data_IF_505420307927
#
_entry.id   IF_505420307927
#
_cell.length_a   1.000
_cell.length_b   1.000
_cell.length_c   1.000
_cell.angle_alpha   90.00
_cell.angle_beta   90.00
_cell.angle_gamma   90.00
#
_symmetry.space_group_name_H-M   'P 1'
#
loop_
_entity.id
_entity.type
_entity.pdbx_description
1 polymer ?
#
# COMPACT_ATOMS: atom_id res chain seq x y z
N UNK A 1 -5.74 11.04 -7.28
CA UNK A 1 -4.86 10.32 -6.92
C UNK A 1 -5.22 8.64 -6.94
N UNK A 2 -4.72 8.14 -7.23
CA UNK A 2 -5.22 6.92 -7.06
C UNK A 2 -4.43 6.27 -6.32
N UNK A 3 -4.33 4.74 -5.24
CA UNK A 3 -3.64 4.50 -4.13
C UNK A 3 -4.04 3.43 -3.90
N UNK A 4 -3.33 2.75 -2.78
CA UNK A 4 -3.58 1.11 -2.10
C UNK A 4 -4.13 0.54 -2.71
N UNK A 5 -4.09 0.25 -3.96
CA UNK A 5 -4.97 -0.70 -4.56
C UNK A 5 -5.31 -2.13 -4.04
N UNK A 6 -6.05 -3.25 -3.82
CA UNK A 6 -6.34 -4.81 -3.15
C UNK A 6 -7.33 -5.49 -3.62
N UNK A 7 -7.00 -6.48 -4.01
CA UNK A 7 -7.88 -7.05 -4.89
C UNK A 7 -8.25 -8.58 -3.51
N UNK A 8 -9.42 -8.66 -4.22
CA UNK A 8 -10.26 -9.58 -3.10
C UNK A 8 -10.62 -10.67 -4.09
N UNK A 9 -9.75 -11.61 -4.16
CA UNK A 9 -10.08 -13.03 -5.40
C UNK A 9 -11.19 -13.69 -4.63
N UNK A 10 -12.10 -13.73 -3.24
CA UNK A 10 -12.96 -14.32 -2.90
C UNK A 10 -14.44 -13.82 -3.92
N UNK A 11 -14.72 -12.63 -4.36
CA UNK A 11 -15.67 -11.55 -4.93
C UNK A 11 -14.99 -11.21 -6.08
N UNK A 12 -13.97 -11.53 -6.58
CA UNK A 12 -13.21 -10.94 -7.96
C UNK A 12 -13.49 -9.14 -8.17
N UNK A 13 -12.95 -8.80 -6.59
CA UNK A 13 -13.11 -7.07 -6.32
C UNK A 13 -11.93 -6.55 -6.75
N UNK A 14 -11.87 -5.42 -7.26
CA UNK A 14 -10.74 -4.68 -6.49
C UNK A 14 -11.34 -3.33 -6.49
N UNK A 15 -10.27 -3.28 -5.13
CA UNK A 15 -10.77 -2.04 -4.03
C UNK A 15 -9.28 -0.78 -4.20
N UNK A 16 -9.68 0.35 -4.60
CA UNK A 16 -8.54 1.43 -4.68
C UNK A 16 -9.31 2.49 -3.98
N UNK A 17 -8.09 3.34 -3.34
CA UNK A 17 -8.47 4.82 -3.17
C UNK A 17 -7.94 5.62 -4.05
N UNK A 18 -8.56 7.59 -3.67
CA UNK A 18 -8.35 8.36 -4.69
C UNK A 18 -8.25 9.30 -2.78
N UNK A 19 -7.45 9.54 -2.75
CA UNK A 19 -6.45 10.29 -1.80
C UNK A 19 -7.21 12.02 -1.44
N UNK A 20 -7.03 12.31 -2.72
CA UNK A 20 -6.98 13.79 -2.64
C UNK A 20 -8.73 14.01 -2.85
N UNK A 21 -9.24 13.08 -3.94
CA UNK A 21 -10.86 13.30 -3.83
C UNK A 21 -11.65 12.41 -2.41
N UNK A 22 -11.09 12.27 -1.76
CA UNK A 22 -11.60 11.99 -0.53
C UNK A 22 -12.57 9.87 -0.70
N UNK A 23 -11.88 9.17 -1.53
CA UNK A 23 -13.11 8.05 -2.17
C UNK A 23 -12.52 7.06 -2.23
N UNK A 24 -13.14 5.96 -2.14
CA UNK A 24 -13.29 4.28 -2.32
C UNK A 24 -13.70 4.11 -3.10
N UNK A 25 -13.06 3.56 -4.17
CA UNK A 25 -13.62 2.49 -5.47
C UNK A 25 -13.64 1.36 -5.35
N UNK A 26 -14.88 0.97 -5.82
CA UNK A 26 -15.30 -0.29 -5.49
C UNK A 26 -15.75 -0.96 -6.98
N UNK A 27 -14.38 -1.74 -8.13
CA UNK A 27 -14.39 -2.34 -9.10
C UNK A 27 -14.96 -3.68 -9.33
N UNK A 28 -15.60 -4.01 -9.52
CA UNK A 28 -16.82 -5.10 -10.10
C UNK A 28 -17.20 -5.49 -10.93
N UNK A 29 -16.83 -6.58 -11.80
CA UNK A 29 -17.34 -6.94 -13.05
C UNK A 29 -17.50 -5.91 -14.11
N UNK A 30 -16.16 -4.72 -14.47
CA UNK A 30 -16.20 -3.74 -14.83
C UNK A 30 -16.93 -2.70 -14.64
N UNK A 31 -17.52 -2.48 -13.91
CA UNK A 31 -18.18 -1.56 -12.94
C UNK A 31 -17.63 -0.76 -11.85
N UNK A 32 -17.12 0.73 -11.38
CA UNK A 32 -16.72 1.19 -10.45
C UNK A 32 -17.76 1.90 -9.79
N UNK A 33 -17.75 1.42 -8.51
CA UNK A 33 -19.02 1.95 -7.96
C UNK A 33 -17.42 3.19 -6.82
N UNK A 34 -18.32 4.09 -6.48
CA UNK A 34 -17.80 5.55 -5.78
C UNK A 34 -18.08 5.59 -4.35
N UNK A 35 -17.87 5.47 -3.01
CA UNK A 35 -17.94 5.93 -2.13
C UNK A 35 -17.34 7.02 -1.12
N UNK A 36 -17.88 7.56 -0.65
CA UNK A 36 -17.03 9.08 -0.19
C UNK A 36 -17.12 9.02 1.09
N UNK A 37 -15.52 8.94 1.86
CA UNK A 37 -15.10 8.70 2.50
C UNK A 37 -14.92 10.18 4.07
N UNK A 38 -15.12 9.64 5.02
CA UNK A 38 -15.18 10.73 5.80
C UNK A 38 -14.19 11.65 6.26
N UNK A 39 -12.90 11.07 5.78
CA UNK A 39 -11.25 11.93 5.49
C UNK A 39 -10.93 11.80 4.36
N UNK A 40 -9.48 12.35 4.46
CA UNK A 40 -8.65 11.85 3.47
C UNK A 40 -8.23 10.24 3.65
N UNK A 41 -8.61 9.39 2.45
CA UNK A 41 -8.45 8.02 2.92
C UNK A 41 -7.09 7.54 2.16
N UNK A 42 -6.61 6.93 2.46
CA UNK A 42 -5.62 6.51 2.11
C UNK A 42 -5.00 5.02 2.21
N UNK A 43 -5.42 4.38 2.82
CA UNK A 43 -5.10 2.69 2.78
C UNK A 43 -6.22 1.72 3.19
N UNK A 44 -6.37 0.22 2.38
CA UNK A 44 -7.37 -0.51 2.56
C UNK A 44 -6.43 -1.90 3.05
N UNK A 45 -7.67 -2.45 3.86
CA UNK A 45 -7.40 -4.15 4.34
C UNK A 45 -8.74 -4.95 4.27
N UNK A 46 -8.46 -6.00 3.97
CA UNK A 46 -9.33 -7.27 3.84
C UNK A 46 -9.87 -7.42 4.63
N UNK A 47 -11.31 -7.71 5.43
CA UNK A 47 -11.26 -8.45 6.07
C UNK A 47 -12.05 -10.05 5.69
N UNK A 48 -12.30 -10.39 6.90
CA UNK A 48 -12.55 -12.55 6.41
C UNK A 48 -14.19 -12.67 6.24
N UNK A 49 -14.84 -11.43 6.22
CA UNK A 49 -16.42 -10.91 5.54
C UNK A 49 -15.98 -10.43 4.41
N UNK A 50 -16.61 -11.10 3.16
CA UNK A 50 -16.20 -10.34 1.97
C UNK A 50 -16.91 -8.61 2.07
N UNK A 51 -16.05 -8.01 1.38
CA UNK A 51 -17.17 -6.58 1.10
C UNK A 51 -17.02 -5.73 1.92
N UNK A 52 -16.53 -6.13 3.11
CA UNK A 52 -16.03 -5.52 4.78
C UNK A 52 -14.21 -4.71 4.43
N UNK A 53 -14.33 -4.25 4.85
CA UNK A 53 -12.64 -3.41 4.67
C UNK A 53 -12.20 -2.93 6.11
N UNK A 54 -11.26 -3.10 6.42
CA UNK A 54 -10.62 -1.84 7.25
C UNK A 54 -9.87 -0.87 6.40
N UNK A 55 -10.18 0.55 7.00
CA UNK A 55 -10.22 1.48 5.87
C UNK A 55 -9.45 3.05 6.90
N UNK A 56 -8.07 2.97 6.23
CA UNK A 56 -7.52 4.36 7.11
C UNK A 56 -8.02 5.56 6.14
N UNK A 57 -8.04 6.65 7.14
CA UNK A 57 -8.42 7.93 6.34
C UNK A 57 -8.09 8.91 7.51
N UNK A 58 -7.42 10.20 7.10
CA UNK A 58 -6.76 11.22 7.95
C UNK A 58 -6.23 10.35 9.05
N UNK A 59 -6.26 10.26 10.68
CA UNK A 59 -5.48 9.67 11.49
C UNK A 59 -6.53 8.79 11.99
N UNK A 60 -7.43 8.17 11.68
CA UNK A 60 -8.19 7.19 12.09
C UNK A 60 -8.43 5.64 11.21
N UNK A 61 -8.77 4.98 11.83
CA UNK A 61 -8.91 4.19 11.35
C UNK A 61 -11.07 3.06 11.19
N UNK A 62 -11.49 2.75 10.29
CA UNK A 62 -12.94 2.11 10.05
C UNK A 62 -13.22 1.30 9.82
N UNK A 63 -13.70 0.54 9.98
CA UNK A 63 -14.69 -0.61 9.13
C UNK A 63 -15.28 -0.21 8.61
N UNK A 64 -15.58 -0.65 7.68
CA UNK A 64 -16.68 -0.32 6.01
C UNK A 64 -17.46 -1.49 5.86
N UNK A 65 -18.39 -1.23 5.97
CA UNK A 65 -19.56 -2.93 5.78
C UNK A 65 -20.75 -1.55 4.68
N UNK A 66 -21.73 -1.04 5.85
CA UNK A 66 -22.87 -0.04 5.23
C UNK A 66 -22.50 1.40 5.62
N UNK A 67 -21.16 2.25 5.58
CA UNK A 67 -20.72 2.78 6.29
C UNK A 67 -19.60 3.04 6.92
N UNK A 68 -19.08 3.75 7.20
CA UNK A 68 -17.81 3.97 7.91
C UNK A 68 -17.99 3.86 9.56
N UNK A 69 -17.39 2.81 10.10
CA UNK A 69 -17.34 3.14 11.64
C UNK A 69 -16.24 3.14 12.38
N UNK A 70 -15.93 4.29 12.87
CA UNK A 70 -14.73 4.31 13.76
C UNK A 70 -14.35 3.31 14.48
N UNK A 71 -12.85 2.71 14.48
CA UNK A 71 -12.30 1.60 15.22
C UNK A 71 -10.92 2.30 16.25
N UNK A 72 -10.89 3.03 15.67
CA UNK A 72 -9.35 3.36 16.43
C UNK A 72 -8.68 4.86 15.93
N UNK A 73 -8.25 5.87 16.45
CA UNK A 73 -7.46 7.25 16.21
C UNK A 73 -6.06 6.78 16.79
N UNK A 74 -5.39 8.32 15.98
CA UNK A 74 -4.11 8.11 16.67
C UNK A 74 -4.07 9.86 16.79
N UNK A 75 -3.50 10.30 18.18
CA UNK A 75 -3.85 11.68 18.59
C UNK A 75 -2.28 12.19 18.00
N UNK A 76 -1.84 12.60 16.70
CA UNK A 76 -0.96 13.24 16.12
C UNK A 76 -1.09 14.90 15.68
N UNK A 77 0.20 14.99 15.43
CA UNK A 77 -0.52 16.51 14.46
C UNK A 77 0.60 16.82 13.45
N UNK A 78 -0.16 17.23 12.55
CA UNK A 78 1.02 18.04 11.14
C UNK A 78 1.16 17.02 10.54
N UNK A 79 0.52 15.53 10.39
CA UNK A 79 0.78 14.00 9.80
C UNK A 79 -0.87 13.48 9.47
N UNK A 80 -0.30 12.80 8.46
CA UNK A 80 -1.83 11.71 8.09
C UNK A 80 -1.44 10.77 7.95
N UNK A 81 -2.08 9.33 7.87
CA UNK A 81 -1.76 7.85 7.39
C UNK A 81 -1.88 8.29 5.89
N UNK A 82 -0.94 7.58 5.41
CA UNK A 82 -0.27 7.20 3.84
C UNK A 82 -0.26 5.91 3.57
N UNK A 83 0.48 5.04 3.08
CA UNK A 83 0.38 3.30 2.72
C UNK A 83 -0.23 3.06 3.91
N UNK A 84 -0.46 1.80 4.20
CA UNK A 84 -1.20 0.46 4.89
C UNK A 84 -1.72 -1.20 4.05
N UNK A 85 -1.27 -2.08 5.26
CA UNK A 85 -1.50 -3.23 4.75
C UNK A 85 -2.29 -4.40 5.89
N UNK A 86 -2.86 -5.49 5.93
CA UNK A 86 -3.26 -5.78 7.00
C UNK A 86 -1.95 -6.76 6.93
N UNK A 87 -1.30 -7.56 8.43
CA UNK A 87 -0.08 -8.11 8.29
C UNK A 87 -0.32 -9.73 8.28
N UNK A 88 0.26 -10.70 8.05
CA UNK A 88 0.30 -12.10 8.68
C UNK A 88 -0.63 -12.27 9.80
N UNK A 89 0.01 -11.89 10.33
CA UNK A 89 -0.69 -11.57 12.02
C UNK A 89 -2.41 -11.10 12.29
N UNK A 90 -2.90 -10.80 11.02
CA UNK A 90 -4.83 -10.06 11.02
C UNK A 90 -4.22 -8.82 11.69
N UNK A 91 -3.24 -7.62 11.96
CA UNK A 91 -3.15 -6.58 12.79
C UNK A 91 -3.70 -5.67 11.48
N UNK A 92 -3.70 -4.51 11.55
CA UNK A 92 -3.18 -3.61 10.21
C UNK A 92 -2.07 -2.23 10.78
N UNK A 93 -1.67 -2.44 9.84
CA UNK A 93 -0.17 -1.90 9.79
C UNK A 93 -0.30 -0.82 8.87
N UNK A 94 0.53 0.21 9.45
CA UNK A 94 -0.20 1.81 8.81
C UNK A 94 0.99 2.87 8.82
N UNK A 95 1.30 3.58 7.98
CA UNK A 95 2.66 4.27 7.52
C UNK A 95 2.32 6.43 8.15
N UNK A 96 2.57 6.81 8.49
CA UNK A 96 2.36 8.15 8.57
C UNK A 96 3.49 9.10 7.60
N UNK A 97 2.88 10.42 7.24
CA UNK A 97 4.02 11.52 6.76
C UNK A 97 3.50 12.61 7.07
N UNK A 98 4.82 13.03 7.35
CA UNK A 98 4.17 15.25 7.05
C UNK A 98 3.24 15.72 6.12
N UNK A 99 2.09 16.31 6.77
CA UNK A 99 1.16 16.89 5.47
C UNK A 99 1.60 17.83 4.75
N UNK A 100 2.89 18.26 5.24
CA UNK A 100 3.46 19.62 4.24
C UNK A 100 4.65 18.92 3.55
N UNK A 101 4.92 17.56 3.52
CA UNK A 101 6.31 16.97 3.20
C UNK A 101 7.40 17.74 3.47
N UNK A 102 7.72 18.27 4.53
CA UNK A 102 9.20 19.21 4.37
C UNK A 102 9.72 18.82 5.97
N UNK A 103 9.09 17.72 6.56
CA UNK A 103 9.53 17.54 8.14
C UNK A 103 9.85 15.92 7.88
N UNK A 104 10.65 15.38 8.58
CA UNK A 104 10.83 13.38 8.81
C UNK A 104 9.50 13.20 10.02
N UNK A 105 8.75 13.52 10.14
CA UNK A 105 7.61 13.11 11.08
C UNK A 105 7.00 11.52 10.89
N UNK A 106 7.51 10.69 9.88
CA UNK A 106 6.93 9.68 9.55
C UNK A 106 7.03 8.46 10.79
N UNK A 107 6.15 7.70 10.95
CA UNK A 107 6.11 6.49 11.84
C UNK A 107 5.24 5.65 11.08
N UNK A 108 5.65 4.15 11.45
CA UNK A 108 4.61 3.00 11.50
C UNK A 108 3.92 2.78 12.59
N UNK A 109 2.92 2.87 12.15
CA UNK A 109 1.71 2.42 13.20
C UNK A 109 1.43 0.97 13.08
N UNK A 110 1.68 0.08 13.59
CA UNK A 110 0.04 -0.96 14.20
C UNK A 110 -1.00 -0.81 15.03
N UNK A 111 -2.73 -1.23 14.50
CA UNK A 111 -3.21 -1.46 15.09
C UNK A 111 -3.90 -2.71 15.63
N UNK A 112 -4.33 -2.86 16.73
CA UNK A 112 -4.60 -4.30 16.94
C UNK A 112 -5.70 -4.54 18.43
N UNK A 113 -6.60 -3.29 18.66
CA UNK A 113 -7.69 -3.08 19.37
C UNK A 113 -6.82 -1.50 19.39
N UNK A 114 -5.66 -1.29 20.03
CA UNK A 114 -5.28 0.08 20.29
C UNK A 114 -3.92 0.27 19.24
N UNK A 115 -3.36 1.58 18.65
CA UNK A 115 -1.88 1.74 18.15
C UNK A 115 -0.89 1.61 18.86
N UNK A 116 0.08 0.70 18.49
CA UNK A 116 1.22 0.52 18.63
C UNK A 116 2.27 0.87 17.41
N UNK A 117 3.38 1.93 18.04
CA UNK A 117 4.65 2.42 17.30
C UNK A 117 5.46 0.98 17.14
N UNK A 118 5.96 0.54 15.78
CA UNK A 118 6.88 -0.15 15.33
C UNK A 118 7.83 0.53 14.76
N UNK A 119 7.78 1.73 14.25
CA UNK A 119 8.94 2.67 13.50
C UNK A 119 8.43 3.64 14.18
N UNK A 120 10.01 4.19 14.27
CA UNK A 120 9.91 5.90 13.97
C UNK A 120 11.25 6.80 13.28
N UNK A 121 11.20 8.07 12.96
CA UNK A 121 11.98 8.69 11.86
C UNK A 121 12.16 8.13 10.47
N UNK A 122 10.48 7.44 9.94
CA UNK A 122 10.46 7.87 8.54
C UNK A 122 10.42 8.64 7.97
N UNK A 123 10.32 8.94 6.96
CA UNK A 123 10.53 10.94 5.87
C UNK A 123 8.65 10.26 5.88
N UNK A 124 8.42 9.68 4.44
CA UNK A 124 7.19 9.36 3.97
C UNK A 124 7.41 7.45 3.86
N UNK A 125 6.30 7.00 5.19
CA UNK A 125 6.32 5.79 4.95
C UNK A 125 5.21 5.35 3.98
N UNK A 126 5.70 4.21 2.69
CA UNK A 126 4.94 3.78 2.15
C UNK A 126 4.85 2.96 1.49
N UNK A 127 4.67 1.91 0.27
CA UNK A 127 4.77 0.46 0.22
C UNK A 127 5.04 -0.59 0.95
N UNK A 128 4.18 -1.65 1.38
CA UNK A 128 4.96 -2.70 2.76
C UNK A 128 4.22 -3.82 2.58
N UNK A 129 4.93 -4.64 2.61
CA UNK A 129 4.48 -6.35 2.19
C UNK A 129 5.42 -7.37 2.93
N UNK A 130 5.02 -8.55 2.91
CA UNK A 130 5.73 -9.45 4.05
C UNK A 130 6.33 -10.49 2.96
N UNK A 131 7.17 -11.42 3.16
CA UNK A 131 7.29 -12.60 2.37
C UNK A 131 7.94 -13.91 3.55
N UNK A 132 7.40 -14.52 4.33
CA UNK A 132 8.27 -16.04 5.01
C UNK A 132 8.45 -14.69 5.86
N UNK A 133 9.58 -14.54 7.09
CA UNK A 133 9.59 -14.08 7.98
C UNK A 133 10.36 -12.35 7.88
N UNK A 134 10.24 -12.19 6.79
CA UNK A 134 10.57 -10.95 6.46
C UNK A 134 9.32 -9.87 6.22
N UNK A 135 9.83 -8.53 6.88
CA UNK A 135 8.87 -7.43 6.21
C UNK A 135 9.88 -6.19 5.61
N UNK A 136 9.38 -5.89 4.34
CA UNK A 136 9.77 -4.75 4.20
C UNK A 136 9.32 -3.60 3.77
N UNK A 137 9.73 -2.28 3.92
CA UNK A 137 8.94 -1.16 4.08
C UNK A 137 9.84 0.22 3.32
N UNK A 138 9.20 0.63 2.31
CA UNK A 138 9.53 1.57 1.58
C UNK A 138 9.64 3.37 2.22
N UNK A 139 10.96 3.82 2.37
CA UNK A 139 10.66 5.03 2.65
C UNK A 139 11.00 6.16 1.46
N UNK A 140 10.22 6.78 0.94
CA UNK A 140 10.16 7.63 -0.45
C UNK A 140 11.36 8.30 -0.40
N UNK A 141 11.47 9.23 0.69
CA UNK A 141 12.36 9.98 -0.37
C UNK A 141 13.83 9.77 0.22
N UNK A 142 13.98 9.16 0.69
CA UNK A 142 15.35 7.90 1.15
C UNK A 142 15.66 7.17 0.01
N UNK A 143 14.66 7.01 -0.58
CA UNK A 143 14.50 5.80 -1.74
C UNK A 143 15.26 4.58 -1.98
N UNK A 144 14.33 4.02 -0.43
CA UNK A 144 14.98 2.48 -0.13
C UNK A 144 13.86 1.80 0.56
N UNK A 145 13.90 0.73 -0.16
CA UNK A 145 13.39 -0.44 0.55
C UNK A 145 14.45 -0.98 1.69
N UNK A 146 13.48 -0.84 2.44
CA UNK A 146 14.16 -1.56 3.79
C UNK A 146 14.01 -3.06 4.77
N UNK A 147 14.79 -3.89 5.00
CA UNK A 147 14.06 -5.04 5.16
C UNK A 147 14.34 -5.03 6.88
N UNK A 148 12.99 -6.09 7.33
CA UNK A 148 13.16 -6.26 8.68
C UNK A 148 12.65 -7.47 8.87
N UNK A 149 13.53 -8.67 10.29
CA UNK A 149 12.93 -9.73 9.91
C UNK A 149 12.18 -9.61 11.32
N UNK A 150 10.49 -10.10 11.33
CA UNK A 150 9.66 -10.00 12.51
C UNK A 150 9.74 -11.14 13.47
N UNK A 151 10.36 -10.34 14.74
CA UNK A 151 10.08 -11.60 16.00
C UNK A 151 9.60 -11.41 16.88
N UNK A 152 8.41 -11.90 17.43
CA UNK A 152 7.92 -11.58 19.07
C UNK A 152 6.68 -10.55 18.99
N UNK A 153 6.34 -9.71 17.47
CA UNK A 153 5.92 -9.01 17.04
C UNK A 153 6.99 -7.32 17.14
N UNK A 154 8.61 -7.66 17.33
CA UNK A 154 9.58 -6.92 17.42
C UNK A 154 9.99 -6.92 15.78
N UNK A 155 10.89 -5.89 15.40
CA UNK A 155 11.54 -5.55 13.89
C UNK A 155 13.12 -5.46 14.28
N UNK A 156 13.30 -6.65 13.88
CA UNK A 156 14.80 -6.61 14.15
C UNK A 156 15.25 -6.27 12.08
N UNK A 157 15.80 -4.57 12.39
CA UNK A 157 16.13 -3.75 11.01
C UNK A 157 17.43 -4.86 10.74
N UNK A 158 17.34 -4.91 9.20
CA UNK A 158 18.41 -5.50 8.01
C UNK A 158 19.08 -4.55 7.41
N UNK A 159 18.67 -3.28 7.01
CA UNK A 159 19.18 -2.06 6.69
C UNK A 159 18.27 -2.38 5.38
N UNK A 160 18.68 -1.09 4.46
CA UNK A 160 18.05 -0.92 2.91
C UNK A 160 18.51 -2.61 2.23
N UNK A 161 17.63 -3.49 1.99
CA UNK A 161 17.61 -4.36 1.06
C UNK A 161 17.14 -3.90 -0.51
N UNK A 162 16.71 -2.84 -0.42
CA UNK A 162 16.84 -2.20 -2.10
C UNK A 162 17.23 -1.02 -2.31
N UNK A 163 18.13 -0.22 -2.69
CA UNK A 163 18.42 1.26 -3.14
C UNK A 163 18.16 1.70 -5.03
N UNK A 164 17.28 2.67 -4.60
CA UNK A 164 16.48 3.01 -5.60
C UNK A 164 17.14 4.62 -6.55
N UNK A 165 18.14 4.89 -5.94
CA UNK A 165 18.79 6.03 -6.66
C UNK A 165 19.44 6.58 -7.84
N UNK A 166 19.86 5.54 -8.33
CA UNK A 166 19.47 5.21 -9.74
C UNK A 166 18.90 5.31 -11.02
N UNK A 167 17.58 5.17 -10.32
CA UNK A 167 16.10 4.76 -10.74
C UNK A 167 15.28 6.09 -11.11
N UNK A 168 14.87 6.53 -12.47
CA UNK A 168 13.76 7.70 -11.89
C UNK A 168 12.95 7.46 -11.14
N UNK A 169 12.34 9.04 -10.72
CA UNK A 169 11.35 8.94 -9.84
C UNK A 169 11.64 8.48 -8.22
N UNK A 170 10.64 8.29 -7.28
CA UNK A 170 10.60 8.03 -6.06
C UNK A 170 9.90 6.60 -5.82
N UNK A 171 10.65 5.25 -4.85
CA UNK A 171 9.76 4.42 -4.56
C UNK A 171 8.48 4.59 -3.83
N UNK A 172 7.48 4.19 -4.69
CA UNK A 172 6.09 4.46 -3.92
C UNK A 172 5.64 3.22 -2.96
N UNK A 173 4.22 2.90 -3.75
CA UNK A 173 3.40 1.44 -3.41
C UNK A 173 4.68 0.02 -3.85
N UNK A 174 4.38 -1.24 -3.50
CA UNK A 174 4.93 -2.03 -3.57
C UNK A 174 4.60 -3.51 -3.64
N UNK A 175 4.41 -4.08 -3.57
CA UNK A 175 3.89 -6.07 -3.48
C UNK A 175 5.24 -6.92 -3.44
N UNK A 176 4.83 -8.01 -2.94
CA UNK A 176 5.77 -8.98 -2.95
C UNK A 176 5.33 -9.98 -3.70
N UNK A 177 5.91 -10.56 -4.64
CA UNK A 177 4.68 -11.80 -4.91
C UNK A 177 5.33 -13.44 -4.39
N UNK A 178 4.84 -14.31 -5.28
CA UNK A 178 5.02 -15.92 -4.97
C UNK A 178 5.87 -16.20 -5.02
N UNK A 179 7.19 -16.12 -5.27
CA UNK A 179 8.66 -16.31 -5.42
C UNK A 179 9.19 -15.82 -4.59
N UNK A 180 8.99 -14.10 -3.84
CA UNK A 180 9.59 -13.22 -3.24
C UNK A 180 10.37 -12.35 -4.08
N UNK A 181 10.04 -11.94 -5.34
CA UNK A 181 10.16 -10.80 -6.07
C UNK A 181 9.56 -9.61 -5.59
N UNK A 182 10.03 -8.41 -4.81
CA UNK A 182 9.83 -6.92 -4.80
C UNK A 182 9.35 -6.54 -5.87
N UNK A 183 8.00 -6.06 -6.26
CA UNK A 183 7.46 -5.33 -7.44
C UNK A 183 7.30 -3.70 -7.19
N UNK A 184 7.77 -2.77 -7.28
CA UNK A 184 7.90 -1.20 -6.71
C UNK A 184 7.42 -0.26 -7.42
N UNK A 185 6.35 0.33 -7.34
CA UNK A 185 5.96 1.60 -8.53
C UNK A 185 6.91 2.55 -8.32
N UNK A 186 6.92 3.71 -9.15
CA UNK A 186 8.17 4.35 -9.46
C UNK A 186 7.14 6.07 -9.36
N UNK A 187 6.56 6.72 -8.12
CA UNK A 187 6.13 8.05 -8.21
C UNK A 187 7.59 9.12 -9.03
N UNK A 188 6.74 9.39 -10.26
CA UNK A 188 7.09 10.66 -11.23
C UNK A 188 8.57 9.38 -11.82
N UNK A 189 8.61 8.29 -12.27
CA UNK A 189 9.29 7.30 -12.40
C UNK A 189 9.16 6.86 -13.85
N UNK A 190 7.43 6.88 -14.27
CA UNK A 190 6.99 6.11 -15.59
C UNK A 190 7.23 4.62 -15.48
N UNK A 191 7.67 3.91 -14.24
CA UNK A 191 8.04 2.68 -14.47
C UNK A 191 7.62 1.80 -13.35
N UNK A 192 7.48 0.48 -13.23
CA UNK A 192 7.65 -0.90 -11.84
C UNK A 192 9.10 -1.29 -12.48
N UNK A 193 9.54 -1.53 -10.71
CA UNK A 193 10.85 -2.39 -11.08
C UNK A 193 10.78 -3.26 -10.05
N UNK A 194 11.33 -4.67 -10.57
CA UNK A 194 11.19 -5.83 -10.27
C UNK A 194 12.58 -5.91 -9.56
N UNK A 195 12.90 -6.80 -7.96
CA UNK A 195 13.96 -7.18 -7.70
C UNK A 195 14.23 -8.13 -6.81
N UNK A 196 14.99 -8.77 -6.70
CA UNK A 196 15.22 -9.79 -5.76
C UNK A 196 15.62 -9.28 -4.63
N UNK A 197 15.17 -9.49 -3.41
CA UNK A 197 16.09 -8.91 -1.79
C UNK A 197 17.16 -8.47 -1.97
N UNK A 198 18.02 -7.86 -1.43
CA UNK A 198 19.49 -7.09 -0.97
C UNK A 198 20.29 -7.47 -2.95
N UNK A 199 19.69 -7.61 -3.61
CA UNK A 199 20.46 -6.94 -5.39
C UNK A 199 20.40 -5.91 -5.54
N UNK A 200 21.83 -5.68 -6.09
CA UNK A 200 21.99 -4.19 -6.61
C UNK A 200 21.83 -3.82 -7.85
N UNK A 201 20.76 -4.70 -8.51
CA UNK A 201 19.97 -4.26 -9.85
C UNK A 201 18.78 -4.59 -9.90
N UNK A 202 17.59 -4.25 -10.36
CA UNK A 202 16.46 -5.36 -10.51
C UNK A 202 16.43 -6.31 -11.61
N UNK A 203 15.89 -7.45 -11.61
CA UNK A 203 15.43 -8.75 -12.42
C UNK A 203 14.71 -8.19 -13.49
N UNK A 204 13.81 -6.85 -13.41
CA UNK A 204 13.46 -6.84 -14.15
C UNK A 204 12.61 -5.39 -14.78
N UNK A 205 12.55 -4.58 -15.50
CA UNK A 205 11.78 -2.85 -15.54
C UNK A 205 10.69 -2.71 -16.48
N UNK A 206 9.88 -2.48 -15.98
CA UNK A 206 8.37 -2.45 -16.53
C UNK A 206 7.84 -1.03 -16.51
N UNK A 207 7.90 -0.12 -18.10
CA UNK A 207 7.44 1.22 -18.10
C UNK A 207 6.30 1.19 -18.84
N UNK A 208 5.80 1.72 -17.79
CA UNK A 208 3.83 2.53 -17.52
C UNK A 208 4.30 3.59 -18.97
N UNK A 209 2.42 3.87 -18.96
CA UNK A 209 2.00 5.08 -19.95
C UNK A 209 1.88 6.43 -19.28
N UNK A 210 2.20 6.50 -17.98
CA UNK A 210 2.12 7.57 -17.26
C UNK A 210 3.45 7.93 -16.09
N UNK A 211 3.84 9.02 -16.41
CA UNK A 211 4.87 9.33 -15.42
C UNK A 211 4.57 9.14 -13.69
N UNK A 212 3.38 9.22 -13.35
CA UNK A 212 3.51 9.22 -11.79
C UNK A 212 2.27 7.87 -12.06
N UNK A 213 3.20 6.58 -11.44
CA UNK A 213 2.91 5.24 -10.82
C UNK A 213 2.16 5.11 -9.30
N UNK A 214 1.56 5.51 -8.70
CA UNK A 214 1.65 5.45 -7.07
C UNK A 214 1.82 3.77 -6.62
N UNK A 215 0.90 2.61 -7.11
CA UNK A 215 0.93 1.51 -6.36
C UNK A 215 0.40 0.78 -7.32
N UNK A 216 0.66 -0.79 -6.77
CA UNK A 216 0.00 -2.07 -7.61
C UNK A 216 0.08 -3.20 -6.81
N UNK A 217 -1.22 -4.12 -7.24
CA UNK A 217 -1.34 -5.13 -6.44
C UNK A 217 -1.73 -6.15 -7.65
N UNK A 218 -1.13 -7.89 -7.16
CA UNK A 218 -1.39 -8.71 -7.99
C UNK A 218 -2.87 -8.84 -7.97
N UNK A 219 -3.91 -9.59 -8.77
CA UNK A 219 -5.06 -10.06 -8.82
C UNK A 219 -5.58 -10.92 -10.00
N UNK A 220 -6.60 -10.67 -10.27
CA UNK A 220 -7.32 -11.60 -11.30
C UNK A 220 -7.30 -13.12 -10.78
N UNK A 221 -8.34 -14.02 -11.86
CA UNK A 221 -8.27 -15.80 -11.16
C UNK A 221 -6.75 -16.37 -11.21
N UNK A 222 -5.90 -16.01 -11.61
CA UNK A 222 -5.18 -16.74 -11.98
C UNK A 222 -3.83 -16.21 -10.76
N UNK A 223 -4.25 -14.65 -10.11
CA UNK A 223 -3.20 -14.30 -9.13
C UNK A 223 -1.95 -13.36 -10.51
N UNK A 224 -2.41 -13.21 -11.53
CA UNK A 224 -1.34 -13.06 -12.68
C UNK A 224 -1.58 -11.88 -13.46
N UNK A 225 -2.49 -11.04 -12.85
CA UNK A 225 -2.67 -9.53 -13.21
C UNK A 225 -2.42 -8.72 -12.19
N UNK A 226 -1.47 -7.70 -13.00
CA UNK A 226 -0.92 -6.56 -11.79
C UNK A 226 -2.06 -5.48 -12.14
N UNK A 227 -2.40 -4.96 -11.40
CA UNK A 227 -3.82 -3.44 -11.16
C UNK A 227 -2.63 -2.69 -10.83
N UNK A 228 -2.63 -1.44 -11.14
CA UNK A 228 -1.31 -0.39 -11.09
C UNK A 228 -1.96 1.20 -11.01
N UNK A 229 -2.09 1.47 -9.86
CA UNK A 229 -3.17 3.14 -9.59
C UNK A 229 -1.68 4.66 -9.72
N UNK A 230 -2.09 5.24 -10.58
CA UNK A 230 -1.76 6.25 -11.02
C UNK A 230 -2.46 7.77 -10.85
N UNK A 231 -1.73 9.05 -10.37
CA UNK A 231 -2.06 10.07 -10.26
C UNK A 231 -1.80 10.92 -11.25
N UNK A 232 -3.03 11.52 -11.45
CA UNK A 232 -3.61 12.86 -12.84
C UNK A 232 -2.91 13.91 -12.40
N UNK A 233 -1.79 14.29 -11.33
CA UNK A 233 -0.38 15.11 -11.20
C UNK A 233 0.47 14.97 -12.35
N UNK A 234 0.74 13.54 -12.97
CA UNK A 234 1.31 13.66 -14.55
C UNK A 234 1.32 14.49 -15.17
N UNK A 235 -0.56 14.91 -15.59
CA UNK A 235 -0.82 15.94 -16.87
C UNK A 235 -1.02 15.15 -17.89
N UNK A 236 -0.61 13.54 -18.26
CA UNK A 236 -0.53 13.07 -19.28
C UNK A 236 -2.39 12.56 -19.66
N UNK A 237 -2.78 12.02 -20.42
CA UNK A 237 -4.28 11.66 -21.06
C UNK A 237 -4.42 10.59 -20.06
N UNK A 238 -3.48 9.57 -20.06
CA UNK A 238 -4.10 8.36 -18.99
C UNK A 238 -3.82 8.71 -17.57
N UNK A 239 -3.14 10.06 -16.86
CA UNK A 239 -2.77 10.36 -16.22
C UNK A 239 -3.91 10.10 -14.54
N UNK A 240 -3.98 9.19 -13.98
CA UNK A 240 -5.30 8.90 -12.72
C UNK A 240 -5.45 8.01 -13.24
N UNK A 241 -5.69 7.14 -14.46
CA UNK A 241 -6.22 6.25 -14.98
C UNK A 241 -5.40 4.80 -13.76
N UNK A 242 -6.41 3.71 -13.57
CA UNK A 242 -5.72 2.52 -13.43
C UNK A 242 -5.53 1.32 -14.65
N UNK A 243 -4.52 0.82 -14.43
CA UNK A 243 -4.14 -0.14 -15.42
C UNK A 243 -4.10 -1.94 -15.03
N UNK A 244 -4.19 -2.50 -15.98
CA UNK A 244 -3.94 -3.68 -15.67
C UNK A 244 -3.13 -4.43 -16.92
N UNK A 245 -1.94 -5.12 -16.43
CA UNK A 245 -1.35 -5.66 -17.13
C UNK A 245 -1.10 -7.01 -16.70
N UNK A 246 -0.86 -8.08 -17.66
CA UNK A 246 -0.57 -9.95 -17.64
C UNK A 246 0.74 -10.01 -17.14
N UNK A 247 1.20 -11.17 -16.31
CA UNK A 247 2.84 -11.32 -16.08
C UNK A 247 2.67 -12.96 -16.17
N UNK A 248 3.94 -13.15 -16.21
CA UNK A 248 3.98 -14.48 -15.88
C UNK A 248 4.26 -14.69 -14.56
N UNK A 249 4.59 -14.31 -13.42
CA UNK A 249 4.61 -13.89 -12.34
C UNK A 249 3.31 -13.98 -11.70
N UNK A 250 3.42 -14.75 -10.47
CA UNK A 250 2.11 -14.86 -9.83
C UNK A 250 1.89 -13.95 -8.26
N UNK A 251 1.62 -13.55 -8.04
CA UNK A 251 1.11 -12.82 -6.49
C UNK A 251 0.51 -13.90 -5.45
N UNK A 252 0.15 -13.01 -4.42
CA UNK A 252 -0.50 -13.99 -3.73
C UNK A 252 -1.57 -13.24 -2.84
N UNK A 253 -2.65 -14.04 -2.06
CA UNK A 253 -3.81 -13.65 -1.33
C UNK A 253 -3.24 -12.67 -0.66
N UNK A 254 -3.80 -11.50 -0.68
CA UNK A 254 -3.42 -10.73 0.43
C UNK A 254 -4.74 -11.30 2.08
N UNK A 255 -3.27 -10.72 2.65
CA UNK A 255 -3.67 -11.01 4.25
C UNK A 255 -4.55 -10.15 4.95
N UNK A 256 -5.23 -11.13 5.58
CA UNK A 256 -6.77 -10.79 5.70
C UNK A 256 -6.63 -9.73 7.68
N UNK A 257 -7.51 -8.47 7.71
CA UNK A 257 -7.39 -8.33 9.21
C UNK A 257 -8.40 -8.75 9.42
N UNK A 258 -8.48 -8.35 11.18
CA UNK A 258 -9.16 -8.72 11.96
C UNK A 258 -10.11 -7.98 11.92
N UNK A 259 -11.49 -8.05 12.37
CA UNK A 259 -12.67 -7.24 12.13
C UNK A 259 -13.12 -6.32 12.76
N UNK A 260 -12.62 -6.42 14.19
CA UNK A 260 -12.66 -5.65 15.67
C UNK A 260 -14.22 -5.24 15.85
N UNK A 261 -14.91 -5.98 15.33
CA UNK A 261 -16.46 -5.99 15.57
C UNK A 261 -17.16 -5.52 16.69
N UNK A 262 -16.00 -5.39 17.94
CA UNK A 262 -17.01 -5.38 19.32
C UNK A 262 -15.81 -4.27 20.14
N UNK A 263 -15.23 -3.67 19.50
CA UNK A 263 -14.54 -2.18 19.62
C UNK A 263 -15.45 -1.15 19.57
#
# INVERSE_FOLDING_TARGET
>A
MGEGPVWDSRNKTLYWVDILGGKLHVVREGKDEEVDSPSMISALGLTKDEGKLVVAAGLSLYRYSNGFHLIGKVEERGVRFNDGKCGPDGKFWVGTMDLEEKKNLGKLFVFDGEFKVKQKNLTVSNGMDWYKDMYYLVDSPKRRIYAFRVRDDELESLGAAIETEDYPGVPDGMVVDSEGLIWVAHYGGGMITVWEPFSKRPVNVIKTPVKIVTSLTFGGEGLNQVFITSSSKGGEELAGSVFVMETESKGREHYICKSWENI
#
